data_IF_590980563717
#
_entry.id   IF_590980563717
#
_cell.length_a   1.000
_cell.length_b   1.000
_cell.length_c   1.000
_cell.angle_alpha   90.00
_cell.angle_beta   90.00
_cell.angle_gamma   90.00
#
_symmetry.space_group_name_H-M   'P 1'
#
loop_
_entity.id
_entity.type
_entity.pdbx_description
1 polymer ?
#
# COMPACT_ATOMS: atom_id res chain seq x y z
N UNK A 1 -18.17 14.20 -3.75
CA UNK A 1 -17.50 13.10 -3.95
C UNK A 1 -16.15 13.87 -4.39
N UNK A 2 -15.10 13.61 -3.13
CA UNK A 2 -13.63 14.52 -3.70
C UNK A 2 -13.43 14.29 -5.08
N UNK A 3 -12.85 14.78 -6.07
CA UNK A 3 -12.69 14.52 -7.37
C UNK A 3 -10.99 14.31 -7.57
N UNK A 4 -10.82 12.77 -7.36
CA UNK A 4 -9.17 12.64 -7.38
C UNK A 4 -8.18 12.81 -8.77
N UNK A 5 -7.74 14.22 -8.48
CA UNK A 5 -6.73 15.06 -9.01
C UNK A 5 -5.61 13.86 -10.04
N UNK A 6 -5.90 13.48 -11.08
CA UNK A 6 -4.99 12.80 -11.01
C UNK A 6 -3.79 13.69 -11.89
N UNK A 7 -2.56 13.69 -11.44
CA UNK A 7 -1.34 14.47 -11.35
C UNK A 7 -0.87 13.72 -12.86
N UNK A 8 -1.14 14.07 -13.92
CA UNK A 8 -0.46 13.64 -15.12
C UNK A 8 0.46 14.50 -15.27
N UNK A 9 1.85 13.87 -15.27
CA UNK A 9 3.34 15.15 -15.45
C UNK A 9 3.03 15.29 -16.80
N UNK A 10 3.00 16.13 -17.39
CA UNK A 10 2.51 16.13 -18.89
C UNK A 10 3.28 17.12 -19.46
N UNK A 11 4.77 17.33 -18.60
CA UNK A 11 6.04 17.47 -18.60
C UNK A 11 7.10 17.03 -18.27
N UNK A 12 8.04 16.07 -19.04
CA UNK A 12 9.05 15.15 -18.40
C UNK A 12 9.86 15.64 -17.75
N UNK A 13 9.96 17.17 -17.25
CA UNK A 13 11.30 17.68 -17.37
C UNK A 13 10.49 18.24 -15.45
N UNK A 14 9.29 17.94 -15.47
CA UNK A 14 8.63 18.02 -13.57
C UNK A 14 9.31 16.97 -12.74
N UNK A 15 9.93 16.90 -12.12
CA UNK A 15 10.36 15.61 -10.98
C UNK A 15 8.94 15.81 -9.92
N UNK A 16 8.69 14.19 -9.92
CA UNK A 16 7.26 13.81 -9.41
C UNK A 16 7.44 14.48 -7.47
N UNK A 17 6.80 15.52 -7.01
CA UNK A 17 7.05 15.38 -5.93
C UNK A 17 6.99 13.83 -4.67
N UNK A 18 7.64 13.98 -3.92
CA UNK A 18 7.47 12.30 -2.92
C UNK A 18 6.22 11.90 -2.52
N UNK A 19 5.71 13.25 -1.54
CA UNK A 19 4.56 13.73 -1.02
C UNK A 19 3.21 13.97 -1.70
N UNK A 20 3.53 13.75 -3.06
CA UNK A 20 2.18 13.16 -3.67
C UNK A 20 1.89 12.17 -4.36
N UNK A 21 2.72 11.03 -3.45
CA UNK A 21 2.61 9.72 -3.69
C UNK A 21 2.29 9.28 -2.33
N UNK A 22 1.71 7.70 -2.60
CA UNK A 22 1.49 7.16 -1.07
C UNK A 22 2.05 5.47 -1.90
N UNK A 23 2.65 4.86 -1.64
CA UNK A 23 3.08 3.68 -1.56
C UNK A 23 2.16 2.45 -0.58
N UNK A 24 1.36 1.49 -1.07
CA UNK A 24 0.07 0.85 -0.55
C UNK A 24 0.63 -0.86 -0.86
N UNK A 25 1.03 -1.34 0.48
CA UNK A 25 1.47 -2.59 0.46
C UNK A 25 -0.01 -3.14 1.21
N UNK A 26 -0.67 -3.89 -0.24
CA UNK A 26 -1.56 -4.99 -0.18
C UNK A 26 -1.34 -6.68 0.71
N UNK A 27 -2.07 -6.45 1.34
CA UNK A 27 -2.01 -7.92 1.76
C UNK A 27 -3.80 -8.99 1.64
N UNK A 28 -3.00 -9.96 0.92
CA UNK A 28 -4.40 -10.40 0.43
C UNK A 28 -5.04 -11.52 1.62
N UNK A 29 -6.19 -11.60 2.12
CA UNK A 29 -6.64 -12.37 2.75
C UNK A 29 -7.64 -12.72 2.39
N UNK A 30 -8.23 -14.38 3.28
CA UNK A 30 -9.29 -14.85 2.82
C UNK A 30 -10.67 -14.21 3.76
N UNK A 31 -10.70 -13.81 5.02
CA UNK A 31 -11.63 -13.36 5.75
C UNK A 31 -10.75 -12.03 6.61
N UNK A 32 -11.96 -11.39 5.81
CA UNK A 32 -11.10 -9.63 6.23
C UNK A 32 -11.87 -8.63 7.52
N UNK A 33 -12.31 -9.70 7.89
CA UNK A 33 -13.55 -9.55 8.73
C UNK A 33 -12.52 -9.50 10.61
N UNK A 34 -11.56 -10.66 9.88
CA UNK A 34 -10.50 -10.74 11.40
C UNK A 34 -9.31 -9.24 11.32
N UNK A 35 -9.50 -9.05 12.37
CA UNK A 35 -8.32 -7.68 13.05
C UNK A 35 -6.89 -7.82 12.48
N UNK A 36 -7.09 -8.98 12.95
CA UNK A 36 -5.26 -9.36 12.91
C UNK A 36 -4.86 -9.62 11.05
N UNK A 37 -3.75 -9.39 11.23
CA UNK A 37 -3.16 -9.19 10.21
C UNK A 37 -2.81 -10.49 8.99
N UNK A 38 -2.82 -11.66 9.91
CA UNK A 38 -3.04 -13.26 9.52
C UNK A 38 -1.41 -13.73 8.85
N UNK A 39 -0.34 -12.48 9.29
CA UNK A 39 0.83 -13.18 8.35
C UNK A 39 1.78 -13.49 9.62
N UNK A 40 2.78 -14.15 9.17
CA UNK A 40 3.96 -15.15 9.88
C UNK A 40 4.44 -14.10 10.68
N UNK A 41 5.25 -14.27 11.67
CA UNK A 41 6.27 -13.58 13.25
C UNK A 41 7.49 -12.70 12.02
N UNK A 42 8.00 -13.36 11.11
CA UNK A 42 9.16 -12.56 10.41
C UNK A 42 8.26 -11.95 8.72
N UNK A 43 7.70 -12.31 8.30
CA UNK A 43 6.54 -11.28 7.43
C UNK A 43 6.27 -10.01 7.68
N UNK A 44 5.29 -10.05 9.52
CA UNK A 44 5.58 -8.57 10.03
C UNK A 44 6.57 -8.04 10.21
N UNK A 45 7.39 -8.48 10.98
CA UNK A 45 8.84 -7.96 11.05
C UNK A 45 9.22 -7.17 10.27
N UNK A 46 9.52 -7.85 8.75
CA UNK A 46 10.47 -7.46 7.48
C UNK A 46 9.49 -6.33 6.96
N UNK A 47 7.98 -6.45 7.10
CA UNK A 47 7.23 -5.62 6.52
C UNK A 47 7.40 -4.37 7.82
N UNK A 48 7.21 -4.23 8.74
CA UNK A 48 7.61 -3.02 9.99
C UNK A 48 8.90 -2.17 9.02
N UNK A 49 9.71 -3.16 9.13
CA UNK A 49 11.08 -2.39 8.82
C UNK A 49 10.82 -2.21 7.31
N UNK A 50 10.21 -2.28 6.35
CA UNK A 50 10.33 -1.84 5.13
C UNK A 50 9.14 -0.71 5.25
N UNK A 51 8.56 -0.30 6.03
CA UNK A 51 7.36 0.80 5.77
C UNK A 51 8.19 1.88 6.42
N UNK A 52 9.24 1.36 7.73
CA UNK A 52 10.12 2.42 8.27
C UNK A 52 11.08 2.99 7.53
N UNK A 53 11.68 2.26 6.86
CA UNK A 53 13.11 2.64 5.75
C UNK A 53 12.07 3.44 5.08
N UNK A 54 10.96 3.28 4.19
CA UNK A 54 10.75 4.19 3.17
C UNK A 54 10.09 5.84 3.63
N UNK A 55 9.36 5.29 4.88
CA UNK A 55 9.18 6.65 6.10
C UNK A 55 10.12 7.30 6.01
N UNK A 56 11.57 7.09 6.79
CA UNK A 56 12.51 7.66 7.19
C UNK A 56 12.99 8.55 5.34
N UNK A 57 12.41 7.65 4.46
CA UNK A 57 13.01 8.60 3.23
C UNK A 57 12.17 9.65 2.80
N UNK A 58 10.93 10.02 3.80
CA UNK A 58 10.16 10.26 3.07
C UNK A 58 8.74 10.54 2.38
N UNK A 59 8.42 8.89 2.19
CA UNK A 59 7.42 8.63 1.15
C UNK A 59 6.41 8.31 2.32
N UNK A 60 4.87 8.72 1.82
CA UNK A 60 4.08 8.29 2.80
C UNK A 60 3.50 6.40 2.05
N UNK A 61 3.35 6.02 3.49
CA UNK A 61 3.74 4.30 3.27
C UNK A 61 2.55 4.06 4.05
N UNK A 62 1.34 3.67 3.04
CA UNK A 62 0.25 2.73 3.78
C UNK A 62 -0.31 1.17 3.48
N UNK A 63 -0.85 0.83 4.41
CA UNK A 63 -1.33 -0.65 4.35
C UNK A 63 -2.57 -1.05 3.96
N UNK A 64 -2.85 -1.62 2.86
CA UNK A 64 -4.25 -2.28 2.61
C UNK A 64 -4.63 -3.83 2.60
N UNK A 65 -5.63 -4.09 3.54
CA UNK A 65 -6.24 -5.98 2.84
C UNK A 65 -7.12 -5.79 1.95
N UNK A 66 -7.03 -6.82 1.53
CA UNK A 66 -7.65 -7.18 0.04
C UNK A 66 -8.21 -8.53 0.41
N UNK A 67 -9.43 -8.71 0.22
CA UNK A 67 -10.59 -9.94 0.02
C UNK A 67 -9.97 -10.51 -0.98
N UNK A 68 -9.77 -11.79 -0.54
CA UNK A 68 -9.23 -12.83 -1.57
C UNK A 68 -10.44 -13.09 -2.41
N UNK A 69 -10.73 -13.62 -4.14
CA UNK A 69 -11.58 -13.48 -4.60
C UNK A 69 -11.70 -14.26 -5.50
N UNK A 70 -10.52 -15.65 -5.27
CA UNK A 70 -10.24 -16.77 -6.24
C UNK A 70 -11.14 -17.56 -6.24
N UNK A 71 -12.17 -17.81 -5.20
CA UNK A 71 -13.37 -18.67 -4.77
C UNK A 71 -14.61 -18.14 -6.20
N UNK A 72 -14.42 -17.46 -6.33
CA UNK A 72 -15.74 -16.85 -6.97
C UNK A 72 -15.25 -17.32 -8.77
N UNK A 73 -14.54 -17.90 -9.68
CA UNK A 73 -13.87 -18.29 -10.41
C UNK A 73 -13.98 -19.57 -11.14
N UNK A 74 -14.17 -20.67 -10.32
CA UNK A 74 -14.44 -21.78 -10.06
C UNK A 74 -15.54 -22.83 -10.23
#
# INVERSE_FOLDING_TARGET
MPKTKLNIYLNPKDRPKIKDFTIIYAIIKKDITKKTMGLPFFSKLSLKNACRKLNNYGYNVNLCFIEDTSEKYV
#
